data_IF_563919400806
#
_entry.id   IF_563919400806
#
_cell.length_a   1.000
_cell.length_b   1.000
_cell.length_c   1.000
_cell.angle_alpha   90.00
_cell.angle_beta   90.00
_cell.angle_gamma   90.00
#
_symmetry.space_group_name_H-M   'P 1'
#
loop_
_entity.id
_entity.type
_entity.pdbx_description
1 polymer ?
#
# COMPACT_ATOMS: atom_id res chain seq x y z
N UNK A 1 -2.77 -18.29 -9.52
CA UNK A 1 -2.56 -16.93 -8.97
C UNK A 1 -2.66 -16.43 -7.53
N UNK A 2 -2.04 -15.67 -7.00
CA UNK A 2 -2.47 -15.34 -5.51
C UNK A 2 -3.07 -14.40 -5.41
N UNK A 3 -4.29 -14.44 -4.51
CA UNK A 3 -5.18 -13.57 -4.24
C UNK A 3 -4.52 -12.73 -2.98
N UNK A 4 -4.64 -11.69 -3.10
CA UNK A 4 -3.75 -10.31 -2.04
C UNK A 4 -4.06 -8.89 -1.96
N UNK A 5 -3.94 -8.40 -0.78
CA UNK A 5 -4.17 -7.19 -1.25
C UNK A 5 -3.46 -6.45 -1.23
N UNK A 6 -3.32 -5.46 -1.78
CA UNK A 6 -1.95 -4.50 -2.05
C UNK A 6 -2.47 -2.81 -1.01
N UNK A 7 -1.90 -2.33 -0.52
CA UNK A 7 -1.90 -1.44 0.62
C UNK A 7 -1.12 -0.37 0.39
N UNK A 8 -1.45 1.17 0.82
CA UNK A 8 -0.42 2.00 0.78
C UNK A 8 -0.79 2.89 1.85
N UNK A 9 0.08 3.36 2.78
CA UNK A 9 -0.05 4.45 3.75
C UNK A 9 0.52 5.55 3.50
N UNK A 10 -0.17 6.66 3.50
CA UNK A 10 0.17 7.99 3.73
C UNK A 10 0.57 8.17 4.66
N UNK A 11 1.71 9.05 4.83
CA UNK A 11 2.35 9.59 6.11
C UNK A 11 2.69 10.86 6.16
N UNK A 12 2.46 11.42 7.22
CA UNK A 12 3.53 12.61 7.73
C UNK A 12 5.05 12.77 7.13
N UNK A 13 5.69 13.63 6.66
CA UNK A 13 6.98 13.76 6.97
C UNK A 13 7.83 13.47 8.52
N UNK A 14 8.74 12.96 8.66
CA UNK A 14 8.98 13.06 10.32
C UNK A 14 9.03 14.23 11.39
N UNK A 15 8.02 14.31 11.82
CA UNK A 15 8.43 15.40 13.13
C UNK A 15 9.77 14.92 14.20
N UNK A 16 9.98 15.66 14.89
CA UNK A 16 11.27 15.37 15.61
C UNK A 16 11.27 14.43 16.78
N UNK A 17 10.21 13.56 16.24
CA UNK A 17 10.46 12.06 17.16
C UNK A 17 10.97 10.96 16.24
N UNK A 18 10.80 11.02 15.34
CA UNK A 18 11.53 10.58 13.99
C UNK A 18 10.04 9.15 13.75
N UNK A 19 9.06 9.63 14.27
CA UNK A 19 8.03 8.38 13.56
C UNK A 19 7.17 9.19 12.40
N UNK A 20 6.52 7.89 11.79
CA UNK A 20 5.79 8.38 10.57
C UNK A 20 4.45 8.38 10.93
N UNK A 21 3.40 9.23 11.16
CA UNK A 21 2.42 9.03 11.43
C UNK A 21 1.28 8.62 10.39
N UNK A 22 0.62 7.67 10.13
CA UNK A 22 -0.69 7.65 9.06
C UNK A 22 -1.39 8.52 8.97
N UNK A 23 -1.76 9.09 7.85
CA UNK A 23 -3.15 9.87 8.34
C UNK A 23 -4.17 9.40 6.78
N UNK A 24 -3.90 8.44 6.39
CA UNK A 24 -4.75 7.87 4.69
C UNK A 24 -3.86 6.08 4.95
N UNK A 25 -5.12 5.40 4.61
CA UNK A 25 -5.08 3.75 4.23
C UNK A 25 -5.38 3.92 2.59
N UNK A 26 -4.95 3.44 1.54
CA UNK A 26 -5.90 2.77 0.57
C UNK A 26 -5.34 1.20 0.72
N UNK A 27 -6.33 0.78 -0.12
CA UNK A 27 -6.21 -1.04 -0.21
C UNK A 27 -6.86 -0.92 -1.51
N UNK A 28 -7.00 -2.18 -2.61
CA UNK A 28 -6.55 -2.56 -3.38
C UNK A 28 -6.76 -4.26 -3.18
N UNK A 29 -8.24 -4.76 -2.99
CA UNK A 29 -8.04 -6.49 -2.67
C UNK A 29 -8.17 -6.87 -4.42
N UNK A 30 -7.47 -7.72 -5.04
CA UNK A 30 -6.92 -8.97 -5.69
C UNK A 30 -7.49 -9.90 -5.59
N UNK A 31 -8.43 -10.81 -6.41
CA UNK A 31 -8.67 -12.27 -6.51
C UNK A 31 -8.55 -12.39 -7.98
N UNK A 32 -8.34 -13.84 -8.15
CA UNK A 32 -8.35 -14.35 -9.39
C UNK A 32 -7.74 -13.50 -10.57
N UNK A 33 -6.34 -12.77 -10.47
CA UNK A 33 -5.72 -11.70 -11.05
C UNK A 33 -6.54 -10.37 -11.35
N UNK A 34 -7.64 -10.02 -10.96
CA UNK A 34 -7.90 -8.90 -11.08
C UNK A 34 -8.27 -8.20 -9.91
N UNK A 35 -8.51 -6.86 -9.50
CA UNK A 35 -8.82 -5.86 -8.87
C UNK A 35 -10.37 -5.89 -8.63
N UNK A 36 -10.83 -6.78 -7.84
CA UNK A 36 -12.31 -6.38 -7.11
C UNK A 36 -12.45 -5.81 -6.43
N UNK A 37 -12.25 -5.13 -5.49
CA UNK A 37 -12.51 -3.89 -4.53
C UNK A 37 -11.76 -3.04 -3.80
N UNK A 38 -11.99 -1.51 -3.91
CA UNK A 38 -10.89 -0.90 -3.56
C UNK A 38 -11.61 0.26 -2.30
N UNK A 39 -10.65 0.47 -1.59
CA UNK A 39 -11.05 0.97 -0.39
C UNK A 39 -10.22 1.89 0.10
N UNK A 40 -10.79 3.06 1.07
CA UNK A 40 -9.98 3.83 1.86
C UNK A 40 -10.78 4.34 3.59
N UNK A 41 -9.36 4.51 3.98
CA UNK A 41 -9.82 5.18 5.60
C UNK A 41 -9.05 6.33 5.37
N UNK A 42 -9.46 7.33 6.52
CA UNK A 42 -8.63 8.41 6.63
C UNK A 42 -8.38 8.52 8.48
N UNK A 43 -7.53 8.95 8.95
CA UNK A 43 -6.99 9.07 10.11
C UNK A 43 -6.39 10.73 10.34
N UNK A 44 -7.18 12.03 10.37
CA UNK A 44 -6.69 13.02 10.32
C UNK A 44 -6.92 13.27 8.82
N UNK A 45 -5.81 14.67 9.49
CA UNK A 45 -5.41 14.76 7.87
C UNK A 45 -3.56 14.46 7.29
N UNK A 46 -3.00 14.93 6.61
CA UNK A 46 -1.77 15.32 6.40
C UNK A 46 -1.08 16.25 7.06
N UNK A 47 -1.78 17.30 7.46
CA UNK A 47 -1.33 17.88 8.61
C UNK A 47 -1.53 17.57 9.91
N UNK A 48 -2.57 16.89 10.51
CA UNK A 48 -2.98 16.86 11.17
C UNK A 48 -3.28 15.21 11.81
N UNK A 49 -2.61 14.50 11.76
CA UNK A 49 -2.30 12.55 11.60
C UNK A 49 -3.31 12.53 13.06
N UNK A 50 -4.06 11.27 12.84
CA UNK A 50 -4.48 11.12 14.87
C UNK A 50 -4.57 9.90 14.46
N UNK A 51 -4.16 9.01 15.58
CA UNK A 51 -3.78 7.97 15.73
C UNK A 51 -4.94 7.39 16.29
N UNK A 52 -6.48 7.68 17.34
CA UNK A 52 -7.56 7.69 17.38
C UNK A 52 -8.43 7.22 16.65
N UNK A 53 -8.68 7.93 15.57
CA UNK A 53 -9.51 7.18 14.55
C UNK A 53 -9.04 5.81 13.94
N UNK A 54 -7.61 5.66 14.00
CA UNK A 54 -7.25 4.50 13.59
C UNK A 54 -7.98 3.41 14.16
N UNK A 55 -7.96 2.98 15.52
CA UNK A 55 -8.35 2.69 16.07
C UNK A 55 -10.10 2.46 16.40
N UNK A 56 -10.70 3.23 16.04
CA UNK A 56 -12.13 3.68 15.79
C UNK A 56 -12.70 2.81 14.44
N UNK A 57 -11.75 3.03 13.41
CA UNK A 57 -11.95 2.00 12.08
C UNK A 57 -11.38 0.61 12.19
N UNK A 58 -10.67 0.26 12.88
CA UNK A 58 -10.31 -1.18 13.45
C UNK A 58 -10.87 -2.03 12.68
N UNK A 59 -12.12 -2.60 13.36
CA UNK A 59 -13.30 -3.20 12.79
C UNK A 59 -13.83 -3.58 11.19
N UNK A 60 -13.65 -1.94 10.91
CA UNK A 60 -13.65 -1.80 9.42
C UNK A 60 -12.65 -2.22 8.37
N UNK A 61 -11.62 -1.93 8.88
CA UNK A 61 -10.10 -2.25 7.80
C UNK A 61 -9.66 -3.44 8.39
N UNK A 62 -9.70 -3.92 9.59
CA UNK A 62 -8.61 -4.93 9.94
C UNK A 62 -8.98 -6.34 9.17
N UNK A 63 -10.36 -6.46 9.05
CA UNK A 63 -11.16 -7.82 8.39
C UNK A 63 -10.20 -8.11 6.62
N UNK A 64 -9.87 -6.57 6.53
CA UNK A 64 -9.55 -6.52 4.80
C UNK A 64 -8.56 -7.29 4.60
N UNK A 65 -7.28 -6.53 5.54
CA UNK A 65 -5.71 -6.81 5.71
C UNK A 65 -5.69 -7.99 6.15
N UNK A 66 -6.48 -8.30 7.26
CA UNK A 66 -5.72 -9.84 8.45
C UNK A 66 -5.96 -10.67 6.91
N UNK A 67 -5.01 -12.41 7.41
CA UNK A 67 -5.20 -13.35 7.47
C UNK A 67 -5.03 -13.58 5.35
N UNK A 68 -4.28 -12.14 4.88
CA UNK A 68 -4.14 -12.45 3.77
C UNK A 68 -3.03 -12.21 3.18
N UNK A 69 -2.29 -12.51 1.54
CA UNK A 69 -0.80 -11.89 1.72
C UNK A 69 -1.16 -10.23 1.37
N UNK A 70 -0.28 -9.59 1.62
CA UNK A 70 -0.56 -8.16 1.59
C UNK A 70 0.78 -7.33 0.74
N UNK A 71 0.64 -6.62 -0.22
CA UNK A 71 1.54 -6.50 -1.27
C UNK A 71 1.69 -4.49 -1.02
N UNK A 72 3.29 -4.57 -0.98
CA UNK A 72 3.00 -2.98 -1.02
C UNK A 72 4.40 -2.28 -2.05
N UNK A 73 4.84 -1.78 -2.30
CA UNK A 73 5.73 -1.03 -2.99
C UNK A 73 7.02 -0.11 -1.93
N UNK A 74 7.65 -1.29 -1.82
CA UNK A 74 8.85 -1.18 -0.68
C UNK A 74 8.24 -0.95 0.91
N UNK A 75 7.77 -2.23 1.35
CA UNK A 75 7.18 -2.45 2.45
C UNK A 75 7.38 -2.31 3.52
N UNK A 76 8.52 -1.36 4.12
CA UNK A 76 8.95 -1.29 5.45
C UNK A 76 8.19 -0.46 6.03
N UNK A 77 7.70 0.55 5.09
CA UNK A 77 6.62 1.71 6.25
C UNK A 77 5.73 0.69 6.50
N UNK A 78 4.72 0.15 5.71
CA UNK A 78 3.59 -0.15 6.01
C UNK A 78 3.72 -1.58 7.43
N UNK A 79 4.73 -2.64 6.88
CA UNK A 79 5.26 -3.65 7.84
C UNK A 79 5.03 -2.81 9.53
N UNK A 80 6.28 -1.63 9.33
CA UNK A 80 6.12 -0.19 10.33
C UNK A 80 4.75 0.01 11.36
N UNK A 81 4.16 0.30 10.43
CA UNK A 81 2.81 0.93 10.98
C UNK A 81 1.98 -0.46 11.61
N UNK A 82 1.61 -1.13 10.64
CA UNK A 82 1.02 -2.46 11.05
C UNK A 82 1.28 -2.96 12.42
N UNK A 83 2.63 -2.92 12.55
CA UNK A 83 3.70 -3.99 13.97
C UNK A 83 2.89 -2.79 15.10
N UNK A 84 2.93 -1.35 14.66
CA UNK A 84 2.60 -0.20 15.63
C UNK A 84 1.32 -0.42 16.13
N UNK A 85 0.05 -1.14 15.43
CA UNK A 85 -1.02 -0.84 15.67
C UNK A 85 -1.29 -2.45 16.45
N UNK A 86 -0.87 -3.25 15.72
CA UNK A 86 -1.00 -4.78 16.39
C UNK A 86 0.74 -5.83 15.91
N UNK A 87 1.12 -5.64 17.44
CA UNK A 87 2.48 -6.28 17.31
C UNK A 87 2.59 -7.93 17.40
N UNK A 88 0.95 -8.64 18.40
CA UNK A 88 0.91 -9.75 17.43
C UNK A 88 0.27 -10.46 16.64
N UNK A 89 -0.25 -9.48 15.70
CA UNK A 89 -0.53 -9.72 14.78
C UNK A 89 -0.36 -10.42 13.28
N UNK A 90 -0.15 -11.65 12.81
CA UNK A 90 0.52 -11.81 11.79
C UNK A 90 0.37 -11.77 10.66
N UNK A 91 0.70 -10.39 10.10
CA UNK A 91 0.69 -9.90 9.06
C UNK A 91 1.48 -10.51 7.89
N UNK A 92 0.98 -10.31 6.36
CA UNK A 92 1.45 -10.74 5.35
C UNK A 92 0.87 -12.31 4.99
N UNK A 93 1.71 -13.46 4.42
CA UNK A 93 2.84 -12.59 3.97
C UNK A 93 2.98 -11.87 3.12
N UNK A 94 4.25 -11.17 3.37
CA UNK A 94 4.43 -9.51 2.17
C UNK A 94 4.76 -10.21 0.99
N UNK A 95 4.35 -9.47 0.13
CA UNK A 95 5.34 -8.67 -1.45
C UNK A 95 5.24 -7.40 -1.33
N UNK A 96 6.76 -7.37 -1.88
CA UNK A 96 7.43 -6.04 -2.04
C UNK A 96 7.68 -6.17 -3.38
N UNK A 97 6.77 -5.33 -4.20
CA UNK A 97 6.74 -5.24 -5.47
C UNK A 97 8.09 -3.99 -6.36
N UNK A 98 8.59 -3.65 -4.99
CA UNK A 98 10.07 -2.82 -5.45
C UNK A 98 10.54 -4.18 -5.86
N UNK A 99 11.05 -5.00 -4.66
CA UNK A 99 11.97 -5.85 -4.68
C UNK A 99 12.19 -6.77 -6.04
N UNK A 100 10.83 -7.16 -5.99
CA UNK A 100 10.38 -7.98 -7.15
C UNK A 100 11.05 -7.41 -8.53
N UNK A 101 10.51 -6.48 -8.60
CA UNK A 101 10.70 -5.28 -9.94
C UNK A 101 12.48 -5.06 -9.73
N UNK A 102 13.33 -4.83 -8.90
CA UNK A 102 14.82 -5.01 -9.29
C UNK A 102 14.90 -6.30 -9.54
N UNK A 103 14.13 -7.32 -9.44
CA UNK A 103 15.04 -9.01 -9.36
C UNK A 103 14.66 -9.37 -10.81
N UNK A 104 13.31 -8.90 -11.10
CA UNK A 104 12.47 -9.36 -12.99
C UNK A 104 12.78 -8.28 -14.11
N UNK A 105 13.19 -7.45 -13.36
CA UNK A 105 13.93 -6.06 -14.61
C UNK A 105 15.00 -5.21 -14.16
N UNK A 106 16.04 -5.82 -13.84
CA UNK A 106 17.46 -5.39 -13.45
C UNK A 106 17.70 -4.30 -14.88
N UNK A 107 18.72 -3.46 -14.25
CA UNK A 107 19.18 -2.28 -15.39
C UNK A 107 18.26 -1.21 -15.24
N UNK A 108 17.27 -0.83 -15.07
CA UNK A 108 15.95 0.25 -15.21
C UNK A 108 16.90 1.66 -14.67
N UNK A 109 16.39 2.66 -14.94
CA UNK A 109 17.01 4.11 -14.62
C UNK A 109 16.83 4.13 -12.91
N UNK A 110 15.21 3.41 -13.09
CA UNK A 110 14.27 3.94 -11.63
C UNK A 110 13.66 3.05 -11.61
N UNK A 111 13.39 3.06 -10.05
CA UNK A 111 12.28 1.79 -9.44
C UNK A 111 11.11 2.69 -8.83
N UNK A 112 10.85 3.70 -8.84
CA UNK A 112 9.92 4.38 -8.10
C UNK A 112 8.52 3.47 -8.31
N UNK A 113 7.20 3.49 -7.70
CA UNK A 113 6.40 2.88 -8.06
C UNK A 113 5.97 3.93 -9.31
N UNK A 114 5.80 4.96 -9.68
CA UNK A 114 5.46 5.86 -11.11
C UNK A 114 6.00 5.65 -12.09
N UNK A 115 7.06 5.35 -11.65
CA UNK A 115 8.70 5.25 -13.06
C UNK A 115 8.23 3.31 -13.59
N UNK A 116 7.79 2.55 -12.71
CA UNK A 116 7.88 1.23 -13.04
C UNK A 116 6.19 1.37 -13.77
N UNK A 117 5.15 2.26 -13.27
CA UNK A 117 3.95 1.85 -13.65
C UNK A 117 3.90 2.23 -15.52
N UNK A 118 4.76 3.09 -15.35
CA UNK A 118 4.99 4.28 -16.83
C UNK A 118 5.61 3.40 -17.50
N UNK A 119 6.56 2.51 -17.59
CA UNK A 119 7.03 1.34 -18.22
C UNK A 119 6.75 0.55 -18.57
N UNK A 120 5.65 0.20 -17.43
CA UNK A 120 4.85 -1.33 -17.75
C UNK A 120 3.45 -1.23 -18.38
N UNK A 121 3.38 0.38 -18.31
CA UNK A 121 1.82 0.27 -18.96
C UNK A 121 0.56 0.23 -18.02
N UNK A 122 0.71 0.28 -16.75
CA UNK A 122 -0.18 0.19 -15.52
C UNK A 122 0.20 1.45 -14.70
N UNK A 123 -0.32 2.41 -15.29
CA UNK A 123 -0.78 3.95 -14.58
C UNK A 123 -1.74 3.74 -14.08
N UNK A 124 -2.44 3.71 -13.13
CA UNK A 124 -4.28 4.06 -12.91
C UNK A 124 -4.68 5.37 -13.37
N UNK A 125 -5.80 5.08 -13.87
CA UNK A 125 -6.55 6.31 -14.61
C UNK A 125 -8.01 6.32 -13.17
N UNK A 126 -7.67 6.85 -12.12
CA UNK A 126 -8.64 7.44 -10.96
C UNK A 126 -9.23 8.84 -11.31
N UNK A 127 -10.45 9.46 -11.39
CA UNK A 127 -10.59 10.60 -11.72
C UNK A 127 -10.72 11.31 -10.25
N UNK A 128 -9.73 12.87 -10.02
CA UNK A 128 -9.63 13.13 -9.35
C UNK A 128 -8.28 12.83 -8.87
N UNK A 129 -7.73 11.88 -8.82
CA UNK A 129 -6.52 11.54 -7.85
C UNK A 129 -5.13 11.19 -8.61
N UNK A 130 -4.13 11.07 -7.93
CA UNK A 130 -2.86 11.16 -8.92
C UNK A 130 -1.70 10.42 -7.39
N UNK A 131 -0.52 10.60 -7.74
CA UNK A 131 0.26 10.22 -6.78
C UNK A 131 0.33 10.91 -5.92
N UNK A 132 0.94 10.16 -4.53
CA UNK A 132 0.87 10.38 -3.46
C UNK A 132 -0.53 10.50 -2.73
N UNK A 133 -1.82 9.84 -3.69
CA UNK A 133 -2.77 9.56 -2.82
C UNK A 133 -3.19 8.09 -2.23
N UNK A 134 -3.11 7.64 -0.81
CA UNK A 134 -3.13 5.99 -0.51
C UNK A 134 -3.91 5.00 -1.64
N UNK A 135 -4.93 5.74 -1.75
CA UNK A 135 -5.90 5.09 -2.79
C UNK A 135 -5.19 5.19 -4.04
N UNK A 136 -4.82 5.75 -4.45
CA UNK A 136 -4.25 5.67 -5.72
C UNK A 136 -2.98 4.89 -5.97
N UNK A 137 -2.25 4.60 -5.28
CA UNK A 137 -0.80 4.00 -4.91
C UNK A 137 -0.97 2.70 -5.09
N UNK A 138 -2.20 2.07 -4.18
CA UNK A 138 -2.59 0.80 -3.89
C UNK A 138 -3.27 0.41 -5.02
N UNK A 139 -4.18 1.11 -5.73
CA UNK A 139 -4.20 0.27 -6.75
C UNK A 139 -2.95 0.70 -7.64
N UNK A 140 -2.01 1.34 -8.32
CA UNK A 140 -1.05 1.32 -9.00
C UNK A 140 0.07 -0.02 -8.52
N UNK A 141 -0.16 -0.13 -7.22
CA UNK A 141 0.87 -1.06 -6.31
C UNK A 141 0.50 -2.51 -7.09
N UNK A 142 -1.13 -2.45 -6.93
CA UNK A 142 -1.33 -4.41 -7.15
C UNK A 142 -1.37 -3.99 -8.83
N UNK A 143 -1.72 -3.05 -9.72
CA UNK A 143 -1.64 -3.14 -10.53
C UNK A 143 -0.26 -4.08 -11.31
N UNK A 144 1.28 -3.11 -10.62
CA UNK A 144 2.48 -3.61 -10.54
C UNK A 144 2.32 -5.18 -10.49
N UNK A 145 2.11 -5.33 -9.26
CA UNK A 145 2.17 -6.91 -8.78
C UNK A 145 1.60 -7.44 -10.09
N UNK A 146 1.03 -7.37 -10.57
CA UNK A 146 -0.07 -8.25 -11.64
C UNK A 146 0.90 -8.25 -12.96
N UNK A 147 1.37 -7.22 -12.80
CA UNK A 147 2.23 -7.29 -14.38
C UNK A 147 3.32 -8.28 -14.23
N UNK A 148 4.28 -7.94 -12.98
CA UNK A 148 5.21 -8.69 -12.36
C UNK A 148 5.05 -9.59 -12.25
N UNK A 149 4.00 -10.46 -11.95
CA UNK A 149 3.52 -12.10 -12.23
C UNK A 149 3.76 -12.19 -10.20
N UNK A 150 3.32 -11.50 -9.79
CA UNK A 150 3.33 -11.77 -7.82
C UNK A 150 2.83 -12.66 -7.75
#
# INVERSE_FOLDING_TARGET
MTDFVAIDFETTAYAGDGRNDPWQLGAAVVKAGEIVETREWFFGTAQTPDFEPIMDQWDDFHPVLAGRPLAAHNTACEKTILTRLAPLEPWGPWIDTLRIAKKRLPGLPGYTLGELCAALGCVPEIQGRTWHDGLYDAVACAMLALRLGA
#
